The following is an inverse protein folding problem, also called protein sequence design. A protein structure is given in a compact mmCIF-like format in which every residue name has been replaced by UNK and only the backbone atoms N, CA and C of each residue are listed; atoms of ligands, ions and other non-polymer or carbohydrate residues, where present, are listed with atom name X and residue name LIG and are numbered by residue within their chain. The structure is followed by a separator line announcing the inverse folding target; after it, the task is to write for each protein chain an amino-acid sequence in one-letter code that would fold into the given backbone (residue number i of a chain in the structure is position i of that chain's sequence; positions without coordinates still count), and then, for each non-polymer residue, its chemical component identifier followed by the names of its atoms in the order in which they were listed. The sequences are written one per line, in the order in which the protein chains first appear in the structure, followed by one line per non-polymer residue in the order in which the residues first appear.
data_IF_469700962238
#
_entry.id   IF_469700962238
#
_cell.length_a   1.000
_cell.length_b   1.000
_cell.length_c   1.000
_cell.angle_alpha   90.00
_cell.angle_beta   90.00
_cell.angle_gamma   90.00
#
_symmetry.space_group_name_H-M   'P 1'
#
loop_
_entity.id
_entity.type
_entity.pdbx_description
1 polymer ?
#
# COMPACT_ATOMS: atom_id res chain seq x y z
N UNK A 1 24.85 44.79 -5.50
CA UNK A 1 24.15 44.22 -4.51
C UNK A 1 25.36 42.67 -4.29
N UNK A 2 26.13 42.87 -3.01
CA UNK A 2 27.13 41.72 -3.25
C UNK A 2 27.27 40.49 -3.32
N UNK A 3 27.94 39.45 -4.09
CA UNK A 3 27.21 38.29 -3.57
C UNK A 3 27.46 37.54 -2.65
N UNK A 4 28.72 37.97 -1.57
CA UNK A 4 29.62 38.08 -0.03
C UNK A 4 28.54 38.20 0.46
N UNK A 5 27.48 39.29 0.73
CA UNK A 5 25.96 39.69 1.33
C UNK A 5 25.12 38.45 1.52
N UNK A 6 25.18 37.68 0.63
CA UNK A 6 24.05 36.36 0.27
C UNK A 6 24.58 34.95 1.63
N UNK A 7 25.99 35.07 1.89
CA UNK A 7 26.66 33.96 2.83
C UNK A 7 27.20 34.45 3.68
N UNK A 8 27.51 35.53 4.11
CA UNK A 8 27.21 36.05 5.54
C UNK A 8 26.27 36.14 7.15
N UNK A 9 25.04 35.54 6.46
CA UNK A 9 24.23 35.05 7.50
C UNK A 9 24.02 34.59 8.64
N UNK A 10 24.64 35.01 9.84
CA UNK A 10 24.95 34.43 11.06
C UNK A 10 23.67 34.27 11.12
N UNK A 11 22.69 34.27 10.89
CA UNK A 11 21.21 33.30 11.26
C UNK A 11 21.60 31.97 10.89
N UNK A 12 22.17 31.52 9.97
CA UNK A 12 22.39 29.89 9.72
C UNK A 12 22.85 29.18 10.49
N UNK A 13 23.17 29.42 12.07
CA UNK A 13 23.59 28.43 13.15
C UNK A 13 23.06 26.89 13.14
N UNK A 14 21.73 26.75 12.54
CA UNK A 14 21.48 25.01 12.42
C UNK A 14 21.33 24.79 10.70
N UNK A 15 21.61 25.28 9.62
CA UNK A 15 21.24 24.90 8.36
C UNK A 15 22.28 23.60 8.17
N UNK A 16 22.81 23.35 8.86
CA UNK A 16 23.55 22.12 8.22
C UNK A 16 24.32 20.96 9.74
N UNK A 17 23.55 21.47 10.59
CA UNK A 17 23.90 20.40 11.74
C UNK A 17 22.47 19.83 12.26
N UNK A 18 22.81 18.18 12.19
CA UNK A 18 21.89 17.35 12.99
C UNK A 18 20.27 17.04 12.32
N UNK A 19 20.84 16.36 11.42
CA UNK A 19 20.03 15.52 10.36
C UNK A 19 20.73 14.39 9.77
N UNK A 20 21.44 13.71 10.50
CA UNK A 20 21.92 12.46 9.62
C UNK A 20 22.09 11.34 10.45
N UNK A 21 22.40 11.55 11.58
CA UNK A 21 22.66 10.76 12.62
C UNK A 21 21.31 9.89 12.74
N UNK A 22 20.15 10.56 13.25
CA UNK A 22 18.72 10.56 13.20
C UNK A 22 18.28 9.69 12.07
N UNK A 23 17.92 10.12 10.78
CA UNK A 23 18.34 10.04 9.63
C UNK A 23 18.35 8.87 8.74
N UNK A 24 19.86 8.41 9.42
CA UNK A 24 20.40 6.98 8.99
C UNK A 24 19.82 5.69 9.56
N UNK A 25 19.87 5.89 11.04
CA UNK A 25 19.52 4.90 11.97
C UNK A 25 17.94 4.79 11.88
N UNK A 26 17.24 5.29 11.04
CA UNK A 26 16.04 5.64 10.71
C UNK A 26 15.60 5.09 9.58
N UNK A 27 16.57 5.06 8.71
CA UNK A 27 16.87 4.56 7.32
C UNK A 27 17.37 3.14 7.55
N UNK A 28 18.05 2.82 8.28
CA UNK A 28 18.63 1.79 8.54
C UNK A 28 17.33 0.80 9.15
N UNK A 29 16.26 1.23 9.90
CA UNK A 29 15.38 0.40 10.00
C UNK A 29 13.78 0.58 9.35
N UNK A 30 13.84 1.72 8.36
CA UNK A 30 12.75 1.17 7.40
C UNK A 30 13.43 0.85 5.95
N UNK A 31 14.78 0.40 5.78
CA UNK A 31 14.76 -0.14 5.02
C UNK A 31 14.86 -1.70 4.63
N UNK A 32 14.10 -2.45 3.99
CA UNK A 32 13.69 -3.97 4.33
C UNK A 32 14.72 -4.69 3.80
N UNK A 33 15.72 -3.90 2.30
CA UNK A 33 16.46 -4.59 1.55
C UNK A 33 17.40 -3.33 0.82
N UNK A 34 18.94 -4.32 1.48
CA UNK A 34 20.25 -2.94 0.76
C UNK A 34 19.65 -2.07 -0.95
N UNK A 35 19.15 -3.11 -1.70
CA UNK A 35 18.74 -2.83 -2.88
C UNK A 35 18.23 -1.51 -3.18
N UNK A 36 17.10 -1.52 -2.19
CA UNK A 36 16.11 -0.38 -1.99
C UNK A 36 16.24 1.12 -2.05
N UNK A 37 17.70 0.95 -1.60
CA UNK A 37 18.64 2.20 -1.90
C UNK A 37 18.82 2.19 -2.60
N UNK A 38 19.91 1.56 -3.56
CA UNK A 38 19.85 1.92 -5.44
C UNK A 38 18.29 2.36 -5.71
N UNK A 39 17.27 1.99 -6.12
CA UNK A 39 16.61 2.04 -6.76
C UNK A 39 15.76 3.60 -6.07
N UNK A 40 16.17 4.10 -4.51
CA UNK A 40 15.65 4.97 -4.29
C UNK A 40 16.77 6.14 -4.82
N UNK A 41 17.77 5.77 -5.19
CA UNK A 41 18.68 6.40 -5.74
C UNK A 41 18.79 6.84 -7.32
N UNK A 42 18.45 5.78 -7.77
CA UNK A 42 17.95 6.04 -9.39
C UNK A 42 16.66 6.99 -9.57
N UNK A 43 15.88 6.81 -8.59
CA UNK A 43 14.24 7.69 -8.39
C UNK A 43 14.78 9.21 -8.51
N UNK A 44 15.83 9.46 -7.81
CA UNK A 44 16.75 10.97 -6.94
C UNK A 44 17.00 11.20 -8.30
N UNK A 45 17.72 10.54 -9.07
CA UNK A 45 18.57 10.76 -10.44
C UNK A 45 17.60 11.05 -11.53
N UNK A 46 16.64 10.28 -11.61
CA UNK A 46 15.64 10.44 -12.88
C UNK A 46 15.36 11.90 -13.61
N UNK A 47 15.22 11.87 -14.72
CA UNK A 47 15.50 12.70 -15.30
C UNK A 47 13.59 13.00 -15.70
N UNK A 48 12.82 14.37 -15.36
CA UNK A 48 11.48 14.23 -15.72
C UNK A 48 11.36 15.27 -16.52
N UNK A 49 10.68 14.76 -17.54
CA UNK A 49 10.45 16.24 -18.90
C UNK A 49 9.70 16.85 -18.68
N UNK A 50 10.12 18.42 -18.79
CA UNK A 50 9.06 19.44 -18.82
C UNK A 50 7.43 19.39 -19.53
N UNK A 51 7.01 18.52 -19.45
CA UNK A 51 5.62 18.03 -20.33
C UNK A 51 4.48 17.87 -20.11
N UNK A 52 3.67 18.60 -19.93
CA UNK A 52 2.27 18.80 -19.17
C UNK A 52 1.26 17.63 -19.58
N UNK A 53 0.98 16.79 -18.69
CA UNK A 53 0.63 15.47 -19.41
C UNK A 53 -1.42 15.35 -19.13
N UNK A 54 -0.78 16.62 -18.34
CA UNK A 54 -2.92 16.99 -17.73
C UNK A 54 -4.07 16.88 -19.28
N UNK A 55 -3.38 16.68 -20.65
CA UNK A 55 -3.80 17.27 -21.06
C UNK A 55 -3.41 16.51 -22.51
N UNK A 56 -4.25 15.65 -23.37
CA UNK A 56 -3.73 14.64 -24.52
C UNK A 56 -3.24 15.41 -25.81
N UNK A 57 -3.80 16.77 -26.19
CA UNK A 57 -3.39 17.28 -27.02
C UNK A 57 -1.76 17.56 -26.86
N UNK A 58 -1.10 17.78 -25.70
CA UNK A 58 0.22 17.93 -25.23
C UNK A 58 1.37 17.20 -25.74
N UNK A 59 0.87 15.68 -25.41
CA UNK A 59 1.72 14.17 -25.18
C UNK A 59 1.50 13.58 -26.90
N UNK A 60 -0.16 13.54 -26.82
CA UNK A 60 -0.02 12.84 -28.30
C UNK A 60 -0.36 13.15 -29.88
N UNK A 61 0.95 13.47 -30.19
CA UNK A 61 1.41 13.54 -31.15
C UNK A 61 1.38 12.52 -32.27
N UNK A 62 1.18 11.09 -32.10
CA UNK A 62 1.20 10.19 -33.09
C UNK A 62 -0.17 9.13 -32.53
N UNK A 63 -0.75 8.71 -33.22
CA UNK A 63 -1.89 7.51 -32.42
C UNK A 63 -3.33 8.34 -31.76
N UNK A 64 -3.72 7.49 -30.98
CA UNK A 64 -5.26 7.78 -30.09
C UNK A 64 -4.16 7.65 -28.82
N UNK A 65 -5.06 9.46 -28.45
CA UNK A 65 -4.84 9.40 -26.97
C UNK A 65 -5.27 8.04 -26.08
N UNK A 66 -6.61 7.77 -26.31
CA UNK A 66 -7.76 6.76 -25.65
C UNK A 66 -6.35 5.73 -25.49
N UNK A 67 -5.90 5.35 -26.69
CA UNK A 67 -5.25 3.63 -26.50
C UNK A 67 -3.83 4.25 -25.81
N UNK A 68 -3.11 5.09 -25.47
CA UNK A 68 -2.16 5.49 -24.43
C UNK A 68 -2.69 5.46 -23.44
N UNK A 69 -3.97 5.98 -22.50
CA UNK A 69 -4.91 5.82 -21.59
C UNK A 69 -4.64 4.35 -21.18
N UNK A 70 -5.56 3.66 -21.81
CA UNK A 70 -5.65 2.38 -22.39
C UNK A 70 -4.59 0.98 -21.74
N UNK A 71 -3.96 1.57 -22.40
CA UNK A 71 -2.48 1.05 -22.14
C UNK A 71 -1.27 1.42 -21.27
N UNK A 72 -1.69 2.12 -20.47
CA UNK A 72 -0.98 2.77 -19.23
C UNK A 72 -1.74 2.54 -17.93
N UNK A 73 -3.07 2.55 -18.26
CA UNK A 73 -3.75 2.05 -16.60
C UNK A 73 -3.61 0.55 -16.73
N UNK A 74 -3.80 -0.40 -18.21
CA UNK A 74 -3.47 -1.80 -18.11
C UNK A 74 -2.46 -2.11 -17.62
N UNK A 75 -1.18 -1.54 -18.01
CA UNK A 75 0.10 -1.57 -17.48
C UNK A 75 0.28 -1.96 -15.60
N UNK A 76 -0.65 -0.52 -15.15
CA UNK A 76 -0.41 -0.56 -13.50
C UNK A 76 -1.51 -1.71 -13.51
N UNK A 77 -2.54 -1.89 -13.74
CA UNK A 77 -3.19 -2.76 -12.76
C UNK A 77 -2.69 -4.20 -13.30
N UNK A 78 -2.24 -4.64 -13.96
CA UNK A 78 -1.93 -5.74 -14.26
C UNK A 78 -0.41 -6.26 -13.45
N UNK A 79 0.73 -5.20 -13.66
CA UNK A 79 2.17 -5.33 -13.53
C UNK A 79 2.07 -4.88 -11.83
N UNK A 80 1.60 -3.78 -11.74
CA UNK A 80 1.74 -2.99 -10.46
C UNK A 80 2.42 -4.07 -9.26
N UNK A 81 3.29 -4.27 -8.46
CA UNK A 81 3.18 -5.21 -7.04
C UNK A 81 2.14 -5.19 -5.76
N UNK A 82 1.51 -4.84 -5.47
CA UNK A 82 0.02 -4.90 -4.66
C UNK A 82 0.49 -4.89 -3.36
N UNK A 83 1.26 -6.26 -3.25
CA UNK A 83 1.45 -7.10 -2.47
C UNK A 83 2.97 -7.56 -2.47
N UNK A 84 3.82 -6.46 -2.83
CA UNK A 84 5.20 -6.50 -3.52
C UNK A 84 5.95 -5.88 -2.59
N UNK A 85 7.29 -5.73 -2.05
CA UNK A 85 8.13 -5.35 -1.23
C UNK A 85 8.26 -3.83 -1.32
N UNK A 86 8.77 -2.92 -0.67
CA UNK A 86 8.67 -1.43 -0.50
C UNK A 86 9.79 -1.69 -1.64
N UNK A 87 11.27 -2.18 -1.87
CA UNK A 87 11.56 -2.67 -3.28
C UNK A 87 10.85 -2.49 -4.55
N UNK A 88 10.25 -3.74 -4.68
CA UNK A 88 9.74 -3.89 -5.60
C UNK A 88 8.68 -2.95 -6.44
N UNK A 89 8.10 -2.18 -5.32
CA UNK A 89 7.29 -0.91 -5.64
C UNK A 89 7.85 0.67 -6.61
N UNK A 90 8.57 0.34 -5.96
CA UNK A 90 9.98 1.15 -6.37
C UNK A 90 10.91 0.94 -7.79
N UNK A 91 11.11 0.07 -7.82
CA UNK A 91 11.84 -0.51 -8.77
C UNK A 91 10.54 -0.55 -10.38
N UNK A 92 9.33 -0.83 -9.82
CA UNK A 92 7.79 -0.48 -10.84
C UNK A 92 7.88 1.03 -11.29
N UNK A 93 7.55 1.81 -9.86
CA UNK A 93 7.88 3.45 -10.31
C UNK A 93 8.97 3.85 -11.29
N UNK A 94 10.04 2.92 -10.98
CA UNK A 94 11.30 3.56 -12.05
C UNK A 94 11.10 2.95 -13.40
N UNK A 95 10.27 2.25 -13.39
CA UNK A 95 10.13 1.39 -14.73
C UNK A 95 9.36 1.83 -15.83
N UNK A 96 8.40 3.16 -14.99
CA UNK A 96 7.23 3.56 -15.84
C UNK A 96 7.82 4.61 -16.88
N UNK A 97 7.44 5.00 -17.85
CA UNK A 97 7.51 6.04 -18.95
C UNK A 97 6.95 7.34 -17.99
N UNK A 98 7.46 8.50 -18.07
CA UNK A 98 7.06 9.79 -17.70
C UNK A 98 5.42 10.33 -17.52
N UNK A 99 4.71 9.64 -18.89
CA UNK A 99 3.27 9.44 -19.04
C UNK A 99 2.44 8.65 -18.39
N UNK A 100 3.01 7.18 -17.77
CA UNK A 100 2.29 6.15 -17.38
C UNK A 100 2.53 6.68 -15.68
N UNK A 101 3.70 7.13 -15.08
CA UNK A 101 4.36 7.71 -14.18
C UNK A 101 3.39 8.76 -13.58
N UNK A 102 2.73 9.74 -14.30
CA UNK A 102 1.76 10.74 -14.24
C UNK A 102 0.43 9.97 -14.51
N UNK A 103 -0.06 8.97 -14.78
CA UNK A 103 -1.52 8.10 -14.46
C UNK A 103 -1.51 7.65 -13.57
N UNK A 104 -0.03 6.74 -13.07
CA UNK A 104 -0.19 5.79 -11.62
C UNK A 104 -0.11 7.30 -10.45
N UNK A 105 0.73 8.20 -10.54
CA UNK A 105 0.69 9.33 -9.59
C UNK A 105 -0.42 10.40 -9.56
N UNK A 106 -1.16 10.59 -10.49
CA UNK A 106 -2.74 11.76 -10.33
C UNK A 106 -3.45 11.24 -10.72
N UNK A 107 -3.71 10.03 -11.56
CA UNK A 107 -5.44 9.33 -12.20
C UNK A 107 -5.78 8.00 -11.87
N UNK A 108 -4.77 7.88 -11.26
CA UNK A 108 -4.82 5.99 -10.76
C UNK A 108 -5.19 6.24 -9.08
N UNK A 109 -6.47 5.49 -8.59
CA UNK A 109 -6.77 5.57 -7.60
C UNK A 109 -6.36 4.77 -7.04
N UNK A 110 -5.29 5.66 -6.35
CA UNK A 110 -4.78 4.74 -4.96
C UNK A 110 -5.32 4.94 -3.77
N UNK A 111 -6.31 5.43 -3.23
CA UNK A 111 -7.21 5.42 -2.17
C UNK A 111 -7.74 4.34 -1.35
N UNK A 112 -7.53 4.06 -0.16
CA UNK A 112 -8.06 2.83 0.52
C UNK A 112 -9.58 3.30 1.00
N UNK A 113 -10.52 2.71 -0.11
CA UNK A 113 -11.57 2.40 1.11
C UNK A 113 -12.03 1.62 1.97
N UNK A 114 -12.84 2.27 3.32
CA UNK A 114 -12.33 1.43 4.32
C UNK A 114 -14.20 0.90 4.83
N UNK A 115 -14.79 -0.16 5.15
CA UNK A 115 -16.36 -0.04 4.74
C UNK A 115 -16.47 -0.02 6.37
N UNK A 116 -17.22 1.28 7.26
CA UNK A 116 -17.75 1.42 9.01
C UNK A 116 -18.59 -0.01 8.75
N UNK A 117 -18.42 -0.95 9.44
CA UNK A 117 -19.58 -1.92 9.65
C UNK A 117 -19.97 -1.30 11.59
N UNK A 118 -21.47 -1.21 11.85
CA UNK A 118 -22.28 -0.88 12.92
C UNK A 118 -21.81 0.30 13.35
N UNK A 119 -22.36 1.26 12.64
CA UNK A 119 -22.14 2.52 12.82
C UNK A 119 -23.62 3.03 13.99
N UNK A 120 -24.74 2.28 13.82
CA UNK A 120 -25.37 2.30 15.20
C UNK A 120 -25.67 0.91 15.21
N UNK A 121 -25.27 0.63 16.26
CA UNK A 121 -25.61 -0.57 17.15
C UNK A 121 -26.75 -0.11 17.70
N UNK A 122 -27.76 -1.13 17.36
CA UNK A 122 -29.47 -1.23 17.60
C UNK A 122 -29.18 -1.01 19.04
N UNK A 123 -30.49 -0.87 20.04
CA UNK A 123 -31.15 -0.96 20.73
C UNK A 123 -30.49 -2.54 21.92
N UNK A 124 -29.54 -2.38 22.62
CA UNK A 124 -28.83 -3.08 23.19
C UNK A 124 -29.93 -4.17 23.91
N UNK A 125 -29.59 -5.61 23.63
CA UNK A 125 -30.72 -6.76 24.09
C UNK A 125 -30.22 -7.07 25.11
N UNK A 126 -30.84 -8.13 26.01
CA UNK A 126 -30.01 -8.83 27.56
C UNK A 126 -28.47 -9.27 26.81
N UNK A 127 -27.63 -8.81 27.90
CA UNK A 127 -26.11 -9.86 28.03
C UNK A 127 -26.27 -11.32 28.42
N UNK A 128 -25.81 -12.15 27.84
CA UNK A 128 -25.40 -13.17 28.21
C UNK A 128 -24.03 -13.46 27.88
N UNK A 129 -23.02 -13.59 29.44
CA UNK A 129 -21.95 -14.13 29.47
C UNK A 129 -20.91 -13.15 29.09
N UNK A 130 -21.01 -12.09 29.17
CA UNK A 130 -20.64 -10.24 28.83
C UNK A 130 -20.64 -9.57 27.60
N UNK A 131 -21.16 -10.38 26.72
CA UNK A 131 -22.09 -9.86 25.53
C UNK A 131 -23.49 -9.32 25.07
N UNK A 132 -23.62 -8.31 24.66
CA UNK A 132 -24.68 -7.90 24.33
C UNK A 132 -25.45 -7.81 23.10
N UNK A 133 -26.67 -8.64 22.64
CA UNK A 133 -26.65 -8.92 20.87
C UNK A 133 -27.54 -7.56 20.71
N UNK A 134 -28.14 -6.92 19.47
CA UNK A 134 -29.11 -6.08 19.33
C UNK A 134 -30.20 -6.54 18.75
N UNK A 135 -31.09 -5.98 19.34
CA UNK A 135 -32.40 -6.14 19.01
C UNK A 135 -33.22 -6.18 17.90
N UNK A 136 -32.68 -7.33 16.77
CA UNK A 136 -32.71 -7.04 15.44
C UNK A 136 -31.65 -6.38 14.66
N UNK A 137 -31.04 -7.33 14.92
CA UNK A 137 -29.49 -6.96 14.75
C UNK A 137 -29.12 -7.75 13.45
N UNK A 138 -28.57 -7.17 12.55
CA UNK A 138 -28.22 -7.17 10.85
C UNK A 138 -26.72 -8.05 10.95
N UNK A 139 -26.58 -9.37 10.83
CA UNK A 139 -25.28 -9.73 10.70
C UNK A 139 -24.50 -9.70 9.58
N UNK A 140 -23.30 -9.57 9.53
CA UNK A 140 -22.26 -10.14 7.86
C UNK A 140 -22.07 -11.13 8.39
N UNK A 141 -22.30 -12.31 7.81
CA UNK A 141 -21.95 -13.21 7.52
C UNK A 141 -20.34 -13.58 6.60
N UNK A 142 -19.12 -13.34 6.84
CA UNK A 142 -18.28 -13.74 6.15
C UNK A 142 -17.95 -15.17 6.05
N UNK A 143 -18.18 -15.70 5.36
CA UNK A 143 -17.79 -17.35 5.07
C UNK A 143 -16.31 -17.21 5.15
N UNK A 144 -15.27 -18.13 6.01
CA UNK A 144 -13.87 -18.16 5.43
C UNK A 144 -13.80 -18.84 4.38
N UNK A 145 -12.43 -19.07 4.08
CA UNK A 145 -11.77 -19.58 2.42
C UNK A 145 -11.74 -20.79 2.45
N UNK A 146 -11.34 -21.34 1.31
CA UNK A 146 -11.67 -22.52 0.48
C UNK A 146 -11.78 -23.90 1.27
N UNK A 147 -11.34 -24.07 2.95
CA UNK A 147 -11.66 -25.02 3.77
C UNK A 147 -13.06 -25.19 4.32
N UNK A 148 -13.67 -26.46 4.16
CA UNK A 148 -15.20 -26.42 4.24
C UNK A 148 -14.98 -26.09 6.24
N UNK A 149 -16.40 -25.35 6.14
CA UNK A 149 -16.41 -25.35 7.61
C UNK A 149 -16.16 -26.48 8.57
N UNK A 150 -15.91 -26.80 10.21
CA UNK A 150 -16.15 -27.97 10.77
C UNK A 150 -17.65 -27.80 10.66
N UNK A 151 -17.55 -29.31 10.78
CA UNK A 151 -19.17 -29.93 10.84
C UNK A 151 -20.04 -28.83 12.28
N UNK A 152 -20.92 -28.48 11.32
CA UNK A 152 -22.50 -27.47 12.16
C UNK A 152 -23.07 -28.98 13.31
N UNK A 153 -23.13 -28.23 14.71
CA UNK A 153 -23.43 -29.27 15.36
C UNK A 153 -25.12 -29.38 15.33
N UNK A 154 -25.50 -30.45 15.35
CA UNK A 154 -27.26 -30.93 15.25
C UNK A 154 -28.54 -29.92 15.22
N UNK A 155 -27.73 -28.50 16.36
CA UNK A 155 -28.15 -27.59 16.49
C UNK A 155 -28.20 -26.27 15.59
N UNK A 156 -27.51 -26.22 14.41
CA UNK A 156 -27.61 -25.29 13.20
C UNK A 156 -26.63 -24.28 13.88
N UNK A 157 -25.97 -24.24 15.01
CA UNK A 157 -24.74 -23.42 15.51
C UNK A 157 -23.61 -23.66 14.89
N UNK A 158 -23.02 -22.62 14.57
CA UNK A 158 -21.20 -22.95 14.20
C UNK A 158 -20.43 -22.77 15.31
N UNK A 159 -20.26 -23.90 15.68
CA UNK A 159 -19.13 -24.13 16.64
C UNK A 159 -18.19 -23.05 16.52
N UNK A 160 -17.70 -21.73 16.84
CA UNK A 160 -17.29 -20.71 16.71
C UNK A 160 -15.36 -20.76 17.33
N UNK A 161 -15.39 -22.03 17.48
CA UNK A 161 -14.17 -23.06 18.44
C UNK A 161 -13.79 -23.67 17.51
N UNK A 162 -13.57 -24.56 16.83
CA UNK A 162 -13.48 -25.45 16.06
C UNK A 162 -12.82 -25.25 14.68
N UNK A 163 -12.80 -23.91 14.15
CA UNK A 163 -12.21 -23.44 12.46
C UNK A 163 -10.71 -24.04 12.80
N UNK A 164 -9.75 -24.66 12.43
CA UNK A 164 -8.40 -24.88 12.40
C UNK A 164 -8.03 -23.85 11.20
N UNK A 165 -8.82 -22.65 10.66
CA UNK A 165 -8.13 -22.06 9.51
C UNK A 165 -7.37 -20.98 10.45
N UNK A 166 -7.17 -20.66 11.89
CA UNK A 166 -6.31 -20.04 12.56
C UNK A 166 -5.06 -20.95 13.63
N UNK A 167 -5.63 -22.38 13.15
CA UNK A 167 -4.14 -23.23 13.95
C UNK A 167 -3.37 -23.47 13.26
N UNK A 168 -2.00 -23.16 13.39
CA UNK A 168 -1.25 -23.62 12.40
C UNK A 168 -0.48 -24.80 13.29
N UNK A 169 -0.48 -25.89 12.43
CA UNK A 169 0.52 -26.78 12.68
C UNK A 169 2.07 -26.40 12.25
N UNK A 170 2.66 -26.78 13.48
CA UNK A 170 4.10 -26.90 13.80
C UNK A 170 5.01 -27.54 12.62
N UNK A 171 3.73 -29.29 12.67
CA UNK A 171 4.60 -30.27 11.17
C UNK A 171 4.57 -29.81 10.13
N UNK A 172 3.66 -28.80 9.29
CA UNK A 172 3.29 -28.24 8.21
C UNK A 172 4.51 -27.22 7.43
N UNK A 173 5.13 -26.25 8.44
CA UNK A 173 6.43 -26.01 8.45
C UNK A 173 6.84 -26.89 7.91
N UNK A 174 7.66 -26.56 5.87
CA UNK A 174 8.76 -27.17 5.44
C UNK A 174 9.89 -26.34 6.25
N UNK A 175 10.62 -27.66 6.50
CA UNK A 175 11.80 -26.88 6.99
C UNK A 175 12.76 -26.65 6.32
N UNK A 176 12.88 -25.19 5.86
CA UNK A 176 14.36 -24.61 4.91
C UNK A 176 14.77 -25.21 3.59
N UNK A 177 13.63 -25.11 2.45
CA UNK A 177 14.29 -25.57 1.02
C UNK A 177 15.88 -24.71 1.24
N UNK A 178 16.28 -25.25 1.57
CA UNK A 178 18.17 -24.36 1.74
C UNK A 178 18.89 -25.25 1.91
N UNK A 179 18.97 -26.52 1.39
CA UNK A 179 20.29 -27.21 0.90
C UNK A 179 20.89 -26.62 -0.38
#
# INVERSE_FOLDING_TARGET
MSIKKLFDDKTRKNAGKLLKANSLNTLSREVENPEQIIEAEKKRLEFIPPVDYSKPENFAKFGSAEEYYKNAFTHVVNFYPYDGSSKEKLKFENSLNPFEKYIFDVEYPKSTGFINLGNSYGTTGSAVGGYSTATGGSFIVVKGGPHASPNLGRDGNPKFRDGKANVYKLSDLKSNNLS
#
